data_IF_398675181609
#
_entry.id   IF_398675181609
#
_cell.length_a   1.000
_cell.length_b   1.000
_cell.length_c   1.000
_cell.angle_alpha   90.00
_cell.angle_beta   90.00
_cell.angle_gamma   90.00
#
_symmetry.space_group_name_H-M   'P 1'
#
loop_
_entity.id
_entity.type
_entity.pdbx_description
1 polymer ?
#
# COMPACT_ATOMS: atom_id res chain seq x y z
N UNK A 1 7.95 8.46 -0.84
CA UNK A 1 6.94 7.01 -1.13
C UNK A 1 7.17 6.55 -2.61
N UNK A 2 6.93 5.03 -3.37
CA UNK A 2 6.98 5.01 -4.54
C UNK A 2 5.80 4.24 -4.51
N UNK A 3 4.77 4.41 -5.63
CA UNK A 3 3.78 3.59 -5.89
C UNK A 3 3.79 2.70 -7.34
N UNK A 4 2.97 1.80 -7.72
CA UNK A 4 2.82 1.01 -8.88
C UNK A 4 1.76 -0.01 -8.41
N UNK A 5 0.88 0.50 -10.10
CA UNK A 5 0.15 -0.36 -10.17
C UNK A 5 0.27 -1.67 -11.30
N UNK A 6 -0.31 -2.67 -10.96
CA UNK A 6 -0.15 -3.66 -11.55
C UNK A 6 -0.70 -3.96 -13.06
N UNK A 7 0.15 -4.07 -14.08
CA UNK A 7 -0.76 -4.20 -15.26
C UNK A 7 -1.86 -5.54 -15.44
N UNK A 8 -3.11 -5.20 -15.79
CA UNK A 8 -4.11 -5.96 -16.19
C UNK A 8 -4.94 -6.61 -14.63
N UNK A 9 -4.40 -6.01 -13.72
CA UNK A 9 -5.54 -6.41 -12.77
C UNK A 9 -6.36 -4.89 -12.39
N UNK A 10 -7.74 -5.16 -12.61
CA UNK A 10 -8.14 -3.71 -12.15
C UNK A 10 -8.43 -3.11 -10.90
N UNK A 11 -8.15 -2.21 -10.01
CA UNK A 11 -8.55 -1.69 -9.05
C UNK A 11 -9.24 -1.52 -8.49
N UNK A 12 -9.90 -1.20 -6.99
CA UNK A 12 -10.51 -1.09 -6.11
C UNK A 12 -11.64 -0.20 -6.48
N UNK A 13 -12.70 0.36 -6.17
CA UNK A 13 -13.65 1.02 -6.56
C UNK A 13 -13.15 2.43 -5.63
N UNK A 14 -12.63 2.61 -4.63
CA UNK A 14 -12.10 3.78 -4.22
C UNK A 14 -10.72 4.10 -4.26
N UNK A 15 -10.38 3.42 -5.27
CA UNK A 15 -8.54 3.92 -5.58
C UNK A 15 -7.97 5.27 -5.78
N UNK A 16 -8.95 5.90 -6.45
CA UNK A 16 -8.65 7.39 -5.87
C UNK A 16 -8.88 8.01 -4.64
N UNK A 17 -9.00 7.66 -3.98
CA UNK A 17 -9.18 7.54 -2.16
C UNK A 17 -7.90 7.21 -1.75
N UNK A 18 -7.30 6.00 -2.12
CA UNK A 18 -6.54 5.43 -1.79
C UNK A 18 -5.32 6.19 -2.51
N UNK A 19 -4.97 6.94 -3.51
CA UNK A 19 -4.08 7.25 -4.39
C UNK A 19 -4.13 8.85 -3.28
N UNK A 20 -5.38 9.26 -3.12
CA UNK A 20 -5.17 10.59 -2.59
C UNK A 20 -4.19 10.54 -1.10
N UNK A 21 -4.38 9.23 -0.15
CA UNK A 21 -4.71 9.22 1.12
C UNK A 21 -2.84 9.31 0.99
N UNK A 22 -2.39 8.37 -0.06
CA UNK A 22 -0.82 8.42 -1.00
C UNK A 22 -0.15 9.33 -0.68
N UNK A 23 -0.57 10.31 -1.45
CA UNK A 23 -0.01 11.82 -1.46
C UNK A 23 0.18 12.27 -0.84
N UNK A 24 -1.07 12.86 0.04
CA UNK A 24 -0.88 12.91 1.48
C UNK A 24 -0.28 12.63 2.55
N UNK A 25 0.27 10.94 2.35
CA UNK A 25 1.21 10.85 3.66
C UNK A 25 2.79 10.49 3.03
N UNK A 26 2.87 10.93 1.91
CA UNK A 26 4.33 11.55 1.31
C UNK A 26 4.95 12.64 2.30
N UNK A 27 5.93 12.04 2.98
CA UNK A 27 6.84 13.08 3.66
C UNK A 27 8.01 13.34 2.35
N UNK A 28 8.08 14.51 1.44
CA UNK A 28 9.81 14.29 0.40
C UNK A 28 11.22 14.76 1.36
N UNK A 29 10.33 15.25 2.72
CA UNK A 29 11.91 15.42 3.47
C UNK A 29 11.90 14.38 4.83
N UNK A 30 11.03 13.48 5.06
CA UNK A 30 10.76 12.75 5.84
C UNK A 30 12.20 11.69 6.30
N UNK A 31 12.46 11.06 7.44
CA UNK A 31 13.59 10.56 7.45
C UNK A 31 13.73 9.65 6.89
N UNK A 32 14.90 9.40 5.98
CA UNK A 32 15.35 8.47 5.43
C UNK A 32 15.57 6.99 6.04
N UNK A 33 14.32 6.56 6.13
CA UNK A 33 14.08 4.78 7.31
C UNK A 33 14.50 4.13 6.17
N UNK A 34 14.34 2.77 6.83
CA UNK A 34 14.54 1.92 6.04
C UNK A 34 12.99 0.96 5.51
N UNK A 35 13.10 1.14 4.21
CA UNK A 35 11.68 0.89 3.50
C UNK A 35 10.58 0.03 3.85
N UNK A 36 9.26 -0.07 4.45
CA UNK A 36 8.79 -0.96 4.07
C UNK A 36 8.01 -0.74 2.91
N UNK A 37 7.18 -2.49 2.42
CA UNK A 37 6.46 -2.73 1.20
C UNK A 37 4.75 -2.92 1.75
N UNK A 38 4.23 -2.74 1.68
CA UNK A 38 2.45 -2.83 1.50
C UNK A 38 2.06 -3.12 -0.03
N UNK A 39 1.32 -4.26 0.02
CA UNK A 39 0.64 -5.09 -1.38
C UNK A 39 -1.34 -4.30 -0.69
N UNK A 40 -1.60 -4.06 -1.93
CA UNK A 40 -3.06 -3.96 -2.00
C UNK A 40 -3.59 -4.76 -3.09
N UNK A 41 -4.54 -5.45 -2.31
CA UNK A 41 -5.35 -6.74 -3.15
C UNK A 41 -6.56 -6.12 -3.89
N UNK A 42 -6.80 -6.61 -5.23
CA UNK A 42 -7.92 -6.00 -5.70
C UNK A 42 -9.56 -6.75 -5.32
N UNK A 43 -10.47 -6.62 -5.84
CA UNK A 43 -11.98 -7.78 -5.44
C UNK A 43 -11.69 -9.32 -6.09
N UNK A 44 -10.65 -8.92 -7.17
CA UNK A 44 -10.64 -10.81 -7.38
C UNK A 44 -9.43 -11.46 -6.67
N UNK A 45 -8.73 -10.75 -5.54
CA UNK A 45 -7.80 -11.10 -4.32
C UNK A 45 -6.23 -11.30 -4.80
N UNK A 46 -6.24 -10.97 -6.02
CA UNK A 46 -5.07 -10.60 -6.57
C UNK A 46 -4.53 -9.10 -6.45
N UNK A 47 -3.09 -9.19 -6.34
CA UNK A 47 -2.32 -7.74 -6.03
C UNK A 47 -2.14 -6.59 -7.45
N UNK A 48 -2.82 -5.62 -6.90
CA UNK A 48 -3.34 -4.78 -8.06
C UNK A 48 -2.58 -3.51 -7.92
N UNK A 49 -1.68 -3.35 -6.71
CA UNK A 49 -0.79 -2.14 -6.30
C UNK A 49 -0.04 -2.41 -5.19
N UNK A 50 0.82 -1.97 -5.51
CA UNK A 50 2.42 -1.50 -4.11
C UNK A 50 2.40 -0.60 -3.75
N UNK A 51 2.72 -0.22 -2.64
CA UNK A 51 3.52 0.71 -2.12
C UNK A 51 4.61 0.69 -1.56
N UNK A 52 5.76 1.55 -1.36
CA UNK A 52 6.83 1.55 -0.73
C UNK A 52 7.16 2.73 0.30
N UNK A 53 6.81 3.07 1.61
CA UNK A 53 7.14 3.71 2.65
C UNK A 53 8.36 3.36 2.69
N UNK A 54 9.02 4.77 3.12
CA UNK A 54 10.24 5.26 3.72
C UNK A 54 10.13 5.69 5.15
N UNK A 55 10.64 4.43 5.88
CA UNK A 55 10.65 4.81 7.56
C UNK A 55 9.15 4.88 8.02
N UNK A 56 9.11 4.33 9.99
CA UNK A 56 7.62 3.78 10.17
C UNK A 56 6.54 4.57 10.02
N UNK A 57 7.09 6.79 10.31
CA UNK A 57 6.18 6.98 10.44
C UNK A 57 4.84 7.40 8.72
N UNK A 58 5.45 7.32 8.11
CA UNK A 58 5.22 7.34 6.62
C UNK A 58 4.03 5.59 6.64
N UNK A 59 4.68 4.84 7.06
CA UNK A 59 4.40 3.71 7.11
C UNK A 59 2.84 3.39 7.89
N UNK A 60 3.25 3.90 9.35
CA UNK A 60 1.90 3.47 9.59
C UNK A 60 0.94 4.86 9.42
N UNK A 61 0.75 5.56 8.78
CA UNK A 61 0.11 6.56 8.21
C UNK A 61 -0.67 5.93 7.26
N UNK A 62 0.18 5.66 6.47
CA UNK A 62 -0.68 4.30 5.31
C UNK A 62 -1.59 3.49 5.65
N UNK A 63 -0.93 2.80 6.45
CA UNK A 63 -1.23 1.54 6.95
C UNK A 63 -2.94 1.94 7.90
N UNK A 64 -2.84 3.02 8.66
CA UNK A 64 -4.50 3.47 9.30
C UNK A 64 -5.21 4.32 8.63
N UNK A 65 -4.45 5.14 7.38
CA UNK A 65 -5.30 5.76 6.35
C UNK A 65 -6.13 4.61 5.63
N UNK A 66 -5.31 3.33 5.56
CA UNK A 66 -5.96 2.29 4.14
C UNK A 66 -7.18 1.64 5.32
N UNK A 67 -7.03 1.45 6.46
CA UNK A 67 -7.98 0.96 7.32
C UNK A 67 -9.26 1.84 7.66
N UNK A 68 -8.98 3.40 7.50
CA UNK A 68 -9.95 4.61 7.59
C UNK A 68 -11.23 3.51 6.00
N UNK A 69 -10.39 4.19 4.82
CA UNK A 69 -10.92 3.41 3.74
C UNK A 69 -11.60 2.57 3.69
N UNK A 70 -11.60 1.81 5.03
CA UNK A 70 -12.57 0.42 4.80
C UNK A 70 -11.65 -1.21 4.35
N UNK A 71 -10.51 -0.42 4.07
CA UNK A 71 -9.25 -1.88 3.86
C UNK A 71 -8.74 -3.22 4.98
N UNK A 72 -9.10 -4.07 4.55
CA UNK A 72 -8.45 -5.03 6.02
C UNK A 72 -7.11 -5.53 5.50
N UNK A 73 -6.28 -4.93 6.67
CA UNK A 73 -4.86 -6.03 6.77
C UNK A 73 -5.24 -7.41 6.86
N UNK A 74 -4.39 -8.32 5.90
CA UNK A 74 -5.21 -9.74 6.00
C UNK A 74 -4.28 -11.00 6.58
N UNK A 75 -3.44 -10.14 7.54
CA UNK A 75 -2.30 -10.83 8.27
C UNK A 75 -1.62 -11.67 7.69
N UNK A 76 -1.87 -12.08 6.38
CA UNK A 76 -0.76 -12.57 5.32
C UNK A 76 0.53 -12.23 4.81
N UNK A 77 1.25 -13.04 4.57
CA UNK A 77 2.48 -12.30 3.89
C UNK A 77 2.41 -12.69 2.03
N UNK A 78 2.78 -12.28 1.37
CA UNK A 78 2.67 -11.75 0.05
C UNK A 78 4.27 -11.58 -0.42
N UNK A 79 4.72 -12.53 -1.06
CA UNK A 79 5.94 -12.14 -2.11
C UNK A 79 5.54 -12.12 -3.39
N UNK A 80 5.77 -10.99 -4.30
CA UNK A 80 5.48 -10.86 -5.50
C UNK A 80 6.69 -10.12 -5.96
N UNK A 81 7.24 -10.11 -7.31
CA UNK A 81 8.42 -9.91 -8.00
C UNK A 81 9.17 -9.85 -7.07
N UNK A 82 10.04 -10.72 -6.69
CA UNK A 82 11.10 -10.86 -5.88
C UNK A 82 11.02 -10.03 -4.69
N UNK A 83 9.96 -9.34 -4.34
CA UNK A 83 9.75 -8.50 -2.97
C UNK A 83 8.53 -9.31 -1.94
N UNK A 84 9.32 -9.09 -0.78
CA UNK A 84 8.26 -9.88 0.70
C UNK A 84 7.61 -8.51 0.96
N UNK A 85 6.43 -8.07 1.26
CA UNK A 85 5.39 -7.21 1.73
C UNK A 85 5.68 -7.65 3.18
N UNK A 86 5.81 -6.65 3.55
CA UNK A 86 5.35 -6.44 5.01
C UNK A 86 3.68 -6.18 5.91
N UNK A 87 3.29 -5.82 4.97
CA UNK A 87 1.73 -5.97 4.83
C UNK A 87 1.25 -5.79 3.60
N UNK A 88 -0.16 -6.87 3.84
CA UNK A 88 -1.17 -7.21 2.11
C UNK A 88 -2.54 -6.61 3.16
N UNK A 89 -3.11 -5.49 2.23
CA UNK A 89 -4.44 -5.47 2.59
C UNK A 89 -5.29 -5.64 1.49
N UNK A 90 -6.66 -5.86 1.89
CA UNK A 90 -7.96 -5.91 1.19
C UNK A 90 -8.82 -5.36 1.22
N UNK A 91 -9.70 -4.73 0.22
CA UNK A 91 -11.25 -4.39 0.25
C UNK A 91 -12.18 -4.99 -0.58
#
# INVERSE_FOLDING_TARGET
>A
METKLIEGVPPLANDKEILALLAEEHDPNGPSGKAMDIALLGSDGRLYRTVRAWGLGEYLGIAQGLEGLGLTNTGRALKAHGIRFDDVFSG
#
